data_IF_471490363923
#
_entry.id   IF_471490363923
#
_cell.length_a   1.000
_cell.length_b   1.000
_cell.length_c   1.000
_cell.angle_alpha   90.00
_cell.angle_beta   90.00
_cell.angle_gamma   90.00
#
_symmetry.space_group_name_H-M   'P 1'
#
loop_
_entity.id
_entity.type
_entity.pdbx_description
1 polymer ?
#
# COMPACT_ATOMS: atom_id res chain seq x y z
N UNK A 1 -0.93 -12.80 -2.73
CA UNK A 1 -0.64 -11.55 -3.94
C UNK A 1 -0.18 -10.67 -3.55
N UNK A 2 -0.77 -9.81 -2.16
CA UNK A 2 -0.24 -8.86 -1.99
C UNK A 2 0.23 -8.77 -0.23
N UNK A 3 1.01 -10.16 0.00
CA UNK A 3 1.00 -10.22 1.11
C UNK A 3 2.39 -9.81 1.26
N UNK A 4 3.27 -9.30 0.26
CA UNK A 4 4.79 -9.09 0.43
C UNK A 4 4.13 -6.91 1.13
N UNK A 5 3.66 -6.62 0.39
CA UNK A 5 3.24 -5.64 0.72
C UNK A 5 2.46 -5.49 1.90
N UNK A 6 1.85 -6.29 2.36
CA UNK A 6 1.08 -5.93 3.73
C UNK A 6 2.06 -6.12 4.71
N UNK A 7 3.07 -7.45 4.78
CA UNK A 7 3.85 -7.27 5.76
C UNK A 7 4.82 -6.28 5.96
N UNK A 8 5.24 -5.53 4.57
CA UNK A 8 6.28 -4.76 4.42
C UNK A 8 5.63 -3.27 5.09
N UNK A 9 3.99 -3.01 5.35
CA UNK A 9 3.18 -2.23 5.92
C UNK A 9 3.27 -2.19 7.44
N UNK A 10 3.36 -3.04 7.78
CA UNK A 10 2.89 -4.37 9.14
C UNK A 10 4.40 -3.51 9.85
N UNK A 11 5.46 -4.07 9.26
CA UNK A 11 6.60 -3.83 9.47
C UNK A 11 7.06 -2.61 9.65
N UNK A 12 6.36 -1.66 8.67
CA UNK A 12 6.97 -0.37 9.01
C UNK A 12 6.62 0.45 10.22
N UNK A 13 5.59 0.02 10.11
CA UNK A 13 4.87 0.61 11.64
C UNK A 13 3.87 1.94 10.81
N UNK A 14 4.02 1.98 9.43
CA UNK A 14 3.39 3.44 9.28
C UNK A 14 1.54 3.06 9.20
N UNK A 15 0.96 3.94 9.11
CA UNK A 15 -0.13 3.95 8.93
C UNK A 15 -1.17 4.13 7.81
N UNK A 16 -1.95 3.20 7.62
CA UNK A 16 -2.53 3.08 6.34
C UNK A 16 -3.25 4.50 5.85
N UNK A 17 -3.75 5.11 6.36
CA UNK A 17 -4.39 6.12 6.50
C UNK A 17 -3.52 7.47 5.98
N UNK A 18 -2.55 7.10 6.17
CA UNK A 18 -1.26 8.13 5.59
C UNK A 18 -0.51 7.71 4.36
N UNK A 19 -0.37 6.38 4.10
CA UNK A 19 -0.26 5.82 3.03
C UNK A 19 -1.31 5.84 2.04
N UNK A 20 -2.47 6.07 2.05
CA UNK A 20 -3.71 6.13 1.43
C UNK A 20 -3.47 7.54 0.55
N UNK A 21 -3.04 8.68 1.39
CA UNK A 21 -2.94 9.62 1.02
C UNK A 21 -1.87 10.30 0.23
N UNK A 22 -0.45 9.32 0.44
CA UNK A 22 0.34 9.17 0.03
C UNK A 22 0.28 8.74 -1.55
N UNK A 23 -0.58 7.95 -1.94
CA UNK A 23 -1.51 7.68 -2.89
C UNK A 23 -2.37 7.97 -4.00
N UNK A 24 -3.20 9.00 -3.32
CA UNK A 24 -3.69 9.66 -4.01
C UNK A 24 -5.18 9.20 -4.03
N UNK A 25 -5.63 7.86 -2.83
CA UNK A 25 -6.55 7.05 -2.53
C UNK A 25 -7.15 7.43 -0.94
N UNK A 26 -8.94 6.81 -1.40
CA UNK A 26 -9.37 6.63 -0.11
C UNK A 26 -8.69 5.94 0.90
N UNK A 27 -8.83 5.81 2.26
CA UNK A 27 -8.64 4.57 2.93
C UNK A 27 -9.21 3.26 2.24
N UNK A 28 -10.05 3.59 1.94
CA UNK A 28 -11.26 2.61 1.69
C UNK A 28 -10.65 1.70 0.59
N UNK A 29 -10.23 2.21 -0.33
CA UNK A 29 -9.68 2.18 -2.05
C UNK A 29 -8.20 1.00 -1.35
N UNK A 30 -7.66 1.81 -0.96
CA UNK A 30 -6.41 0.98 -0.35
C UNK A 30 -6.51 -0.16 0.38
N UNK A 31 -7.74 -0.34 1.74
CA UNK A 31 -8.14 -1.76 1.95
C UNK A 31 -8.50 -2.47 1.16
N UNK A 32 -9.42 -2.50 0.30
CA UNK A 32 -9.73 -2.92 -0.64
C UNK A 32 -8.37 -3.99 -1.62
N UNK A 33 -7.85 -2.37 -1.85
CA UNK A 33 -6.47 -3.15 -3.31
C UNK A 33 -5.56 -3.79 -1.85
N UNK A 34 -5.16 -3.65 -1.23
CA UNK A 34 -5.11 -4.72 -0.02
C UNK A 34 -4.92 -6.08 0.05
N UNK A 35 -7.06 -6.02 0.31
CA UNK A 35 -7.31 -7.07 0.05
C UNK A 35 -7.26 -7.94 -0.91
N UNK A 36 -7.13 -7.46 -2.19
CA UNK A 36 -7.14 -8.23 -3.57
C UNK A 36 -7.82 -7.99 -4.34
N UNK A 37 -9.07 -7.13 -3.74
CA UNK A 37 -10.46 -6.80 -4.05
C UNK A 37 -10.46 -6.27 -5.58
N UNK A 38 -9.80 -4.88 -5.90
CA UNK A 38 -9.14 -4.29 -6.58
C UNK A 38 -7.72 -4.06 -6.83
N UNK A 39 -6.90 -4.40 -8.05
CA UNK A 39 -5.83 -3.78 -8.54
C UNK A 39 -5.60 -2.83 -7.96
N UNK A 40 -4.19 -2.72 -7.49
CA UNK A 40 -3.28 -1.41 -7.66
C UNK A 40 -2.86 -0.72 -9.11
N UNK A 41 -2.49 0.53 -9.81
CA UNK A 41 -2.34 0.77 -10.56
C UNK A 41 -0.79 0.46 -10.83
N UNK A 42 -0.06 0.66 -11.69
CA UNK A 42 1.16 0.81 -11.35
C UNK A 42 1.52 2.21 -10.66
N UNK A 43 1.24 2.88 -11.25
CA UNK A 43 1.64 4.09 -10.62
C UNK A 43 1.82 4.32 -8.81
N UNK A 44 0.49 3.41 -8.76
CA UNK A 44 0.28 3.58 -7.15
C UNK A 44 1.15 2.37 -6.60
N UNK A 45 1.64 1.82 -7.30
CA UNK A 45 2.69 0.49 -7.02
C UNK A 45 4.16 0.85 -6.87
N UNK A 46 4.39 2.35 -7.84
CA UNK A 46 5.55 2.64 -7.79
C UNK A 46 5.93 3.61 -6.36
N UNK A 47 4.32 4.23 -5.74
CA UNK A 47 5.12 5.05 -4.89
C UNK A 47 4.83 3.82 -3.56
N UNK A 48 4.10 3.20 -3.61
CA UNK A 48 4.21 2.22 -2.51
C UNK A 48 5.68 1.73 -2.02
N UNK A 49 6.10 1.03 -3.29
CA UNK A 49 7.41 0.63 -3.59
C UNK A 49 8.23 1.92 -2.70
N UNK A 50 8.00 2.68 -3.22
CA UNK A 50 9.52 3.94 -2.73
C UNK A 50 8.94 3.84 -1.33
N UNK A 51 7.88 3.67 -0.74
CA UNK A 51 7.97 4.25 0.32
C UNK A 51 7.83 2.73 1.29
N UNK A 52 7.78 2.01 1.17
CA UNK A 52 8.25 0.76 1.64
C UNK A 52 9.17 -0.01 1.31
N UNK A 53 10.63 0.77 0.54
CA UNK A 53 11.65 0.22 0.10
C UNK A 53 12.41 -0.86 0.83
N UNK A 54 12.54 0.05 2.42
CA UNK A 54 13.58 -0.67 3.53
C UNK A 54 13.14 -2.28 3.58
N UNK A 55 11.72 -2.32 3.31
CA UNK A 55 10.99 -3.32 4.03
C UNK A 55 10.06 -4.46 3.10
N UNK A 56 10.89 -4.19 1.65
CA UNK A 56 10.62 -5.71 0.46
C UNK A 56 11.96 -5.19 -0.20
#
# INVERSE_FOLDING_TARGET
MNDKINMAIKESGLKKKWIAEQLGITYNSLRRKLKGEINFSKLELEKLRSILEKYL
#
